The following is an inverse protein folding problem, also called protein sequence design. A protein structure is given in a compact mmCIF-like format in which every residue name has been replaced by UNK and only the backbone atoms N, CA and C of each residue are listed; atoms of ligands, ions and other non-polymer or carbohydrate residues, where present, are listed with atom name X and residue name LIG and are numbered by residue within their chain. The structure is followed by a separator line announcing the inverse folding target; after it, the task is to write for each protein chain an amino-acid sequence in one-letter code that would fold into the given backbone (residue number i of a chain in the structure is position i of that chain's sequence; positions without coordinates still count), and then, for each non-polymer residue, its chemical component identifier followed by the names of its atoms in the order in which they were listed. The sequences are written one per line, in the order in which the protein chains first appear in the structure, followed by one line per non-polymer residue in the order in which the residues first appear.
data_IF_613037173010
#
_entry.id   IF_613037173010
#
_cell.length_a   1.000
_cell.length_b   1.000
_cell.length_c   1.000
_cell.angle_alpha   90.00
_cell.angle_beta   90.00
_cell.angle_gamma   90.00
#
_symmetry.space_group_name_H-M   'P 1'
#
loop_
_entity.id
_entity.type
_entity.pdbx_description
1 polymer ?
#
# COMPACT_ATOMS: atom_id res chain seq x y z
N UNK A 1 46.43 -36.90 -32.80
CA UNK A 1 45.19 -35.93 -33.75
C UNK A 1 46.11 -34.73 -32.59
N UNK A 2 46.94 -34.08 -33.05
CA UNK A 2 47.31 -32.56 -32.43
C UNK A 2 46.20 -31.92 -33.63
N UNK A 3 46.10 -31.03 -32.25
CA UNK A 3 46.89 -29.28 -32.30
C UNK A 3 45.95 -28.45 -31.66
N UNK A 4 46.49 -27.91 -30.45
CA UNK A 4 47.60 -26.40 -30.66
C UNK A 4 46.85 -25.27 -30.96
N UNK A 5 46.51 -23.98 -30.04
CA UNK A 5 47.58 -23.36 -29.35
C UNK A 5 46.68 -22.27 -28.59
N UNK A 6 46.47 -22.22 -27.47
CA UNK A 6 47.46 -20.42 -26.93
C UNK A 6 47.03 -19.26 -27.14
N UNK A 7 47.36 -18.11 -26.08
CA UNK A 7 47.46 -17.22 -25.88
C UNK A 7 45.88 -16.52 -25.24
N UNK A 8 46.03 -15.35 -24.20
CA UNK A 8 46.91 -14.74 -23.04
C UNK A 8 46.53 -13.92 -22.68
N UNK A 9 47.39 -13.67 -20.83
CA UNK A 9 47.57 -12.53 -20.62
C UNK A 9 46.78 -11.44 -20.71
N UNK A 10 46.81 -10.91 -19.30
CA UNK A 10 47.50 -10.01 -18.57
C UNK A 10 47.27 -9.26 -16.97
N UNK A 11 47.94 -9.41 -16.45
CA UNK A 11 48.38 -9.20 -14.42
C UNK A 11 47.68 -7.50 -14.85
N UNK A 12 47.13 -7.00 -13.69
CA UNK A 12 47.70 -5.91 -12.55
C UNK A 12 47.08 -6.01 -11.33
N UNK A 13 48.34 -6.39 -10.49
CA UNK A 13 48.21 -6.14 -8.96
C UNK A 13 48.43 -4.39 -8.85
N UNK A 14 47.63 -3.40 -8.06
CA UNK A 14 48.00 -2.21 -7.48
C UNK A 14 47.41 -2.48 -5.69
N UNK A 15 49.14 -2.03 -5.24
CA UNK A 15 49.41 -2.04 -3.71
C UNK A 15 48.81 -0.70 -3.54
N UNK A 16 48.17 0.01 -2.46
CA UNK A 16 48.46 1.06 -1.58
C UNK A 16 48.56 1.00 -0.24
N UNK A 17 49.59 1.27 0.22
CA UNK A 17 49.76 1.55 1.75
C UNK A 17 49.68 3.31 1.88
N UNK A 18 48.73 3.18 3.24
CA UNK A 18 49.66 4.14 4.28
C UNK A 18 48.47 5.08 5.03
N UNK A 19 48.60 5.02 6.07
CA UNK A 19 47.71 5.34 7.27
C UNK A 19 47.30 7.24 7.17
N UNK A 20 46.35 7.32 7.80
CA UNK A 20 46.18 8.58 8.75
C UNK A 20 45.17 8.59 9.88
N UNK A 21 46.02 9.34 11.41
CA UNK A 21 45.34 9.15 12.50
C UNK A 21 43.75 9.27 12.91
N UNK A 22 43.19 9.25 14.24
CA UNK A 22 42.32 9.60 14.61
C UNK A 22 42.23 10.48 14.98
N UNK A 23 40.63 10.98 14.41
CA UNK A 23 40.05 12.55 15.08
C UNK A 23 39.10 12.01 15.83
N UNK A 24 38.80 12.04 17.18
CA UNK A 24 37.64 12.13 18.01
C UNK A 24 36.44 13.22 18.19
N UNK A 25 35.60 13.10 17.09
CA UNK A 25 34.57 14.04 16.49
C UNK A 25 33.28 13.10 16.66
N UNK A 26 32.45 12.64 18.26
CA UNK A 26 31.43 12.27 17.74
C UNK A 26 30.46 12.71 18.54
N UNK A 27 29.79 13.20 17.25
CA UNK A 27 28.10 13.33 16.64
C UNK A 27 27.74 12.49 15.93
N UNK A 28 27.72 11.05 16.53
CA UNK A 28 26.81 10.12 15.65
C UNK A 28 25.52 10.29 15.77
N UNK A 29 24.80 10.93 15.29
CA UNK A 29 23.27 10.30 14.93
C UNK A 29 22.68 9.49 14.97
N UNK A 30 22.41 9.25 16.42
CA UNK A 30 22.16 7.82 17.12
C UNK A 30 20.76 7.45 15.68
N UNK A 31 21.47 6.13 15.66
CA UNK A 31 19.69 5.84 14.46
C UNK A 31 18.99 5.83 15.34
N UNK A 32 17.96 6.61 14.99
CA UNK A 32 16.33 6.54 15.36
C UNK A 32 16.72 4.86 15.42
N UNK A 33 16.33 4.08 16.23
CA UNK A 33 15.55 2.86 16.29
C UNK A 33 14.00 2.88 15.29
N UNK A 34 13.97 2.85 14.40
CA UNK A 34 12.91 2.39 13.20
C UNK A 34 12.19 1.48 14.30
N UNK A 35 11.05 1.99 14.74
CA UNK A 35 10.57 1.53 15.61
C UNK A 35 9.90 0.12 14.75
N UNK A 36 9.93 -1.06 14.98
CA UNK A 36 10.05 -2.29 14.15
C UNK A 36 7.88 -1.92 13.80
N UNK A 37 8.14 -1.30 12.67
CA UNK A 37 6.57 -1.13 12.01
C UNK A 37 5.61 -2.13 12.66
N UNK A 38 5.03 -2.74 13.64
CA UNK A 38 4.09 -3.29 13.95
C UNK A 38 3.27 -3.77 12.61
N UNK A 39 3.69 -4.98 12.41
CA UNK A 39 3.19 -5.43 11.19
C UNK A 39 1.85 -5.42 11.32
N UNK A 40 0.56 -4.81 11.55
CA UNK A 40 -0.60 -5.09 11.22
C UNK A 40 -1.25 -6.10 12.36
N UNK A 41 -2.06 -5.77 13.36
CA UNK A 41 -3.07 -6.56 13.99
C UNK A 41 -4.17 -6.52 12.89
N UNK A 42 -4.38 -6.28 11.82
CA UNK A 42 -5.53 -6.67 10.44
C UNK A 42 -4.94 -7.56 9.60
N UNK A 43 -3.78 -8.37 9.91
CA UNK A 43 -3.66 -9.75 9.50
C UNK A 43 -4.33 -10.59 9.24
N UNK A 44 -4.97 -11.02 10.14
CA UNK A 44 -6.70 -12.24 10.63
C UNK A 44 -7.49 -11.18 10.10
N UNK A 45 -7.72 -10.13 9.55
CA UNK A 45 -8.96 -9.73 9.09
C UNK A 45 -8.99 -10.07 7.53
N UNK A 46 -8.10 -10.61 6.79
CA UNK A 46 -7.85 -11.27 5.54
C UNK A 46 -8.31 -12.98 5.57
N UNK A 47 -7.52 -13.43 6.54
CA UNK A 47 -8.27 -14.88 7.13
C UNK A 47 -9.71 -15.30 7.75
N UNK A 48 -10.18 -14.00 7.46
CA UNK A 48 -11.80 -14.48 8.05
C UNK A 48 -12.56 -14.85 6.27
N UNK A 49 -13.28 -15.91 6.11
CA UNK A 49 -14.33 -15.57 4.50
C UNK A 49 -14.77 -14.11 4.15
N UNK A 50 -14.35 -14.24 2.58
CA UNK A 50 -14.85 -12.82 1.85
C UNK A 50 -16.35 -12.11 2.07
N UNK A 51 -17.13 -12.96 2.15
CA UNK A 51 -18.79 -12.58 3.04
C UNK A 51 -18.84 -12.08 3.95
N UNK A 52 -17.51 -12.04 5.27
CA UNK A 52 -18.16 -11.82 6.23
C UNK A 52 -17.42 -10.39 6.59
N UNK A 53 -16.45 -10.55 5.61
CA UNK A 53 -15.88 -8.68 5.46
C UNK A 53 -16.53 -8.23 4.52
N UNK A 54 -17.13 -8.26 3.68
CA UNK A 54 -18.44 -7.86 3.03
C UNK A 54 -18.98 -7.38 4.02
N UNK A 55 -19.78 -7.99 4.86
CA UNK A 55 -21.00 -7.98 5.71
C UNK A 55 -20.49 -6.76 7.05
N UNK A 56 -19.35 -6.85 7.35
CA UNK A 56 -18.61 -6.13 8.25
C UNK A 56 -18.37 -4.72 7.97
N UNK A 57 -17.93 -4.74 6.37
CA UNK A 57 -17.64 -3.86 5.72
C UNK A 57 -19.18 -2.74 5.04
N UNK A 58 -20.43 -3.78 5.00
CA UNK A 58 -21.70 -2.99 5.03
C UNK A 58 -22.15 -2.51 6.04
N UNK A 59 -21.89 -2.90 7.41
CA UNK A 59 -22.27 -1.95 8.51
C UNK A 59 -21.22 -0.90 8.88
N UNK A 60 -20.58 -0.26 8.20
CA UNK A 60 -19.60 0.95 8.12
C UNK A 60 -20.39 2.22 7.12
N UNK A 61 -19.89 3.51 7.50
CA UNK A 61 -20.52 4.53 6.70
C UNK A 61 -19.65 4.69 5.11
N UNK A 62 -19.90 5.51 4.16
CA UNK A 62 -19.14 5.23 2.97
C UNK A 62 -17.90 6.03 2.96
N UNK A 63 -18.05 7.16 3.98
CA UNK A 63 -16.25 7.96 4.47
C UNK A 63 -15.67 6.72 4.54
N UNK A 64 -16.06 6.06 5.86
CA UNK A 64 -15.48 4.56 6.41
C UNK A 64 -14.91 4.16 5.50
N UNK A 65 -15.66 3.31 4.66
CA UNK A 65 -14.99 2.63 3.34
C UNK A 65 -13.93 3.12 2.94
N UNK A 66 -14.16 4.61 2.55
CA UNK A 66 -13.29 5.66 1.47
C UNK A 66 -11.90 5.85 2.54
N UNK A 67 -11.95 5.43 4.03
CA UNK A 67 -10.91 5.75 4.51
C UNK A 67 -9.81 4.48 4.57
N UNK A 68 -11.05 3.27 4.40
CA UNK A 68 -10.33 2.34 4.74
C UNK A 68 -9.58 1.88 3.26
N UNK A 69 -9.78 2.07 2.39
CA UNK A 69 -9.84 1.74 0.91
C UNK A 69 -8.46 2.61 0.75
N UNK A 70 -7.87 4.16 1.13
CA UNK A 70 -7.06 4.44 1.36
C UNK A 70 -5.84 3.99 2.42
N UNK A 71 -5.94 3.40 3.24
CA UNK A 71 -4.94 2.98 4.20
C UNK A 71 -4.33 1.59 3.53
N UNK A 72 -4.69 0.97 3.15
CA UNK A 72 -4.18 -0.38 2.72
C UNK A 72 -4.36 -1.28 1.16
N UNK A 73 -3.22 -1.10 0.22
CA UNK A 73 -3.57 -2.06 -0.90
C UNK A 73 -4.56 -2.76 -1.27
N UNK A 74 -4.60 -3.94 -0.70
CA UNK A 74 -5.53 -4.97 -0.84
C UNK A 74 -6.86 -4.71 -0.46
N UNK A 75 -6.68 -3.63 0.77
CA UNK A 75 -8.47 -2.88 0.63
C UNK A 75 -8.98 -2.51 -0.18
N UNK A 76 -8.35 -1.59 -0.74
CA UNK A 76 -8.28 -0.77 -1.96
C UNK A 76 -8.40 -1.61 -2.82
N UNK A 77 -8.12 -2.58 -3.44
CA UNK A 77 -8.44 -3.49 -4.47
C UNK A 77 -9.55 -4.41 -4.46
N UNK A 78 -9.92 -4.51 -3.51
CA UNK A 78 -11.09 -5.41 -3.20
C UNK A 78 -12.54 -4.42 -3.23
N UNK A 79 -12.48 -3.48 -2.01
CA UNK A 79 -13.53 -2.08 -2.38
C UNK A 79 -13.56 -1.51 -3.30
N UNK A 80 -12.54 -1.29 -3.76
CA UNK A 80 -13.02 -0.17 -5.38
C UNK A 80 -13.30 -1.26 -6.76
N UNK A 81 -13.50 -2.52 -6.10
CA UNK A 81 -13.55 -3.24 -7.74
C UNK A 81 -14.88 -3.59 -7.62
N UNK A 82 -15.63 -3.82 -8.79
CA UNK A 82 -17.18 -4.55 -8.91
C UNK A 82 -17.86 -5.24 -8.38
N UNK A 83 -17.06 -6.18 -7.47
CA UNK A 83 -17.88 -7.36 -6.76
C UNK A 83 -18.66 -6.73 -5.41
N UNK A 84 -17.82 -5.36 -5.17
CA UNK A 84 -17.84 -4.64 -4.06
C UNK A 84 -19.18 -4.11 -3.90
N UNK A 85 -19.83 -3.44 -4.95
CA UNK A 85 -20.65 -3.17 -5.06
C UNK A 85 -22.07 -2.82 -4.00
N UNK A 86 -22.18 -4.14 -3.72
CA UNK A 86 -23.91 -4.75 -2.77
C UNK A 86 -22.76 -4.40 -0.92
N UNK A 87 -21.51 -3.99 -1.31
CA UNK A 87 -21.08 -3.46 0.58
C UNK A 87 -21.49 -1.90 0.45
N UNK A 88 -20.91 -1.20 -0.90
CA UNK A 88 -21.17 0.04 -0.70
C UNK A 88 -22.78 0.58 -1.12
N UNK A 89 -23.03 0.08 -1.83
CA UNK A 89 -24.60 0.11 -1.28
C UNK A 89 -25.30 -0.04 -0.33
N UNK A 90 -25.08 -0.72 0.82
CA UNK A 90 -25.33 -0.86 2.14
C UNK A 90 -24.67 -0.11 2.54
N UNK A 91 -23.64 0.01 2.63
CA UNK A 91 -23.24 1.11 3.75
C UNK A 91 -23.43 2.75 3.38
N UNK A 92 -24.15 3.16 2.10
CA UNK A 92 -24.88 4.17 1.71
C UNK A 92 -26.57 3.86 2.50
N UNK A 93 -27.15 3.00 2.62
CA UNK A 93 -28.07 3.02 3.30
C UNK A 93 -28.09 3.23 4.68
N UNK A 94 -26.94 3.45 5.77
CA UNK A 94 -26.46 3.65 7.15
C UNK A 94 -26.73 5.39 7.14
N UNK A 95 -26.58 6.31 5.91
CA UNK A 95 -26.94 7.37 6.21
C UNK A 95 -28.15 7.94 5.81
N UNK A 96 -29.03 8.31 6.66
CA UNK A 96 -30.50 8.56 6.42
C UNK A 96 -30.16 9.66 5.72
N UNK A 97 -31.14 9.47 4.57
CA UNK A 97 -31.79 10.71 3.75
C UNK A 97 -30.81 11.25 2.59
N UNK A 98 -29.58 10.11 3.13
CA UNK A 98 -28.46 10.64 1.35
C UNK A 98 -29.47 9.85 0.26
N UNK A 99 -29.47 10.03 -0.99
CA UNK A 99 -30.26 9.78 -2.06
C UNK A 99 -29.51 8.61 -3.28
N UNK A 100 -29.86 8.34 -3.94
CA UNK A 100 -29.15 6.89 -4.56
C UNK A 100 -28.60 7.57 -5.37
N UNK A 101 -27.62 6.48 -5.43
CA UNK A 101 -26.37 6.84 -6.61
C UNK A 101 -26.61 6.87 -7.79
N UNK A 102 -26.26 8.12 -8.50
CA UNK A 102 -26.69 8.01 -10.05
C UNK A 102 -26.30 7.14 -10.68
N UNK A 103 -27.13 6.64 -11.83
CA UNK A 103 -26.91 5.87 -12.97
C UNK A 103 -24.99 5.90 -13.52
N UNK A 104 -24.46 7.11 -13.42
CA UNK A 104 -23.44 7.80 -14.31
C UNK A 104 -22.48 7.36 -13.31
N UNK A 105 -22.42 7.01 -12.40
CA UNK A 105 -21.75 6.86 -10.99
C UNK A 105 -22.02 5.60 -10.90
N UNK A 106 -20.71 5.28 -9.90
CA UNK A 106 -20.49 4.40 -8.97
C UNK A 106 -20.23 4.64 -7.59
N UNK A 107 -20.92 3.20 -7.08
CA UNK A 107 -21.25 3.85 -5.23
C UNK A 107 -19.48 4.39 -4.82
N UNK A 108 -18.52 4.19 -5.43
CA UNK A 108 -17.07 4.75 -4.46
C UNK A 108 -17.37 5.93 -4.94
N UNK A 109 -17.02 6.15 -5.96
CA UNK A 109 -17.34 7.50 -6.74
C UNK A 109 -17.96 8.50 -6.15
N UNK A 110 -19.16 8.14 -5.82
CA UNK A 110 -20.26 8.60 -5.58
C UNK A 110 -19.89 9.42 -3.95
N UNK A 111 -19.78 8.19 -3.60
CA UNK A 111 -19.26 8.35 -1.76
C UNK A 111 -17.91 9.49 -1.97
N UNK A 112 -17.27 9.24 -2.78
CA UNK A 112 -16.25 10.63 -2.61
C UNK A 112 -16.27 11.92 -3.20
N UNK A 113 -17.72 12.11 -4.18
CA UNK A 113 -17.82 13.39 -4.28
C UNK A 113 -18.81 13.74 -3.43
N UNK A 114 -19.63 13.10 -2.50
CA UNK A 114 -20.42 13.62 -1.20
C UNK A 114 -19.69 14.32 -0.34
N UNK A 115 -18.47 13.26 -0.10
CA UNK A 115 -18.11 13.36 1.57
C UNK A 115 -16.33 13.83 1.45
N UNK A 116 -16.24 14.06 0.32
CA UNK A 116 -14.44 14.14 0.33
C UNK A 116 -14.66 15.66 -0.93
N UNK A 117 -14.04 17.11 -0.47
CA UNK A 117 -13.82 18.22 -1.07
C UNK A 117 -12.14 17.62 -1.85
N UNK A 118 -12.34 16.98 -3.13
CA UNK A 118 -11.54 16.90 -3.52
C UNK A 118 -11.45 16.61 -5.16
N UNK A 119 -10.82 16.91 -6.46
CA UNK A 119 -10.67 16.75 -7.23
C UNK A 119 -10.48 15.10 -7.50
N UNK A 120 -11.55 14.44 -8.05
CA UNK A 120 -11.32 13.22 -8.58
C UNK A 120 -11.26 13.18 -10.16
N UNK A 121 -10.33 12.31 -11.41
CA UNK A 121 -10.09 12.32 -12.17
C UNK A 121 -10.93 11.19 -12.77
N UNK A 122 -12.24 11.40 -13.36
CA UNK A 122 -12.71 10.49 -14.30
C UNK A 122 -11.99 9.59 -14.56
N UNK A 123 -12.18 7.89 -14.45
CA UNK A 123 -11.10 7.05 -15.09
C UNK A 123 -11.89 6.05 -16.28
#
# INVERSE_FOLDING_TARGET
MEHTTIVGSTSRKKRNFRQGSPNPSTNALRPSKRTRSQRGSLENLMNIPMELICEIFGLLDPLDLLHLARTNKTLRNMLMHRSSRAVWKAARTNIPGLPDCPDDLNEPRYAELVFVARCSVSM
#
